data_IF_114075836045
#
_entry.id   IF_114075836045
#
_cell.length_a   1.000
_cell.length_b   1.000
_cell.length_c   1.000
_cell.angle_alpha   90.00
_cell.angle_beta   90.00
_cell.angle_gamma   90.00
#
_symmetry.space_group_name_H-M   'P 1'
#
loop_
_entity.id
_entity.type
_entity.pdbx_description
1 polymer ?
#
# COMPACT_ATOMS: atom_id res chain seq x y z
N UNK A 1 36.93 -33.22 -53.02
CA UNK A 1 36.20 -33.20 -54.68
C UNK A 1 34.65 -34.19 -54.66
N UNK A 2 33.86 -34.39 -55.23
CA UNK A 2 32.48 -35.21 -55.54
C UNK A 2 32.31 -36.31 -54.99
N UNK A 3 31.15 -37.21 -54.26
CA UNK A 3 29.93 -36.30 -54.28
C UNK A 3 28.76 -37.38 -53.85
N UNK A 4 27.76 -37.19 -53.16
CA UNK A 4 26.58 -38.07 -52.51
C UNK A 4 26.69 -39.82 -53.21
N UNK A 5 26.15 -40.29 -52.27
CA UNK A 5 25.06 -41.55 -52.57
C UNK A 5 23.76 -41.57 -51.93
N UNK A 6 22.82 -42.14 -52.82
CA UNK A 6 21.40 -42.14 -52.43
C UNK A 6 21.10 -43.59 -52.21
N UNK A 7 19.64 -43.60 -51.83
CA UNK A 7 18.85 -44.88 -51.71
C UNK A 7 18.50 -45.39 -49.97
N UNK A 8 17.58 -45.66 -49.40
CA UNK A 8 16.47 -45.66 -49.15
C UNK A 8 16.33 -47.82 -49.56
N UNK A 9 15.00 -47.95 -48.87
CA UNK A 9 14.13 -48.92 -49.17
C UNK A 9 13.50 -49.67 -47.54
N UNK A 10 12.07 -49.20 -47.68
CA UNK A 10 11.41 -49.96 -47.13
C UNK A 10 11.50 -50.72 -45.91
N UNK A 11 10.28 -51.52 -45.03
CA UNK A 11 8.93 -51.84 -45.27
C UNK A 11 7.86 -51.78 -44.14
N UNK A 12 6.90 -50.84 -43.72
CA UNK A 12 5.60 -51.50 -44.02
C UNK A 12 4.76 -51.51 -42.76
N UNK A 13 3.57 -51.53 -42.23
CA UNK A 13 2.74 -50.73 -43.05
C UNK A 13 0.97 -50.58 -42.07
N UNK A 14 0.17 -49.74 -42.42
CA UNK A 14 -1.33 -50.44 -42.60
C UNK A 14 -2.30 -50.13 -41.09
N UNK A 15 -3.23 -48.81 -40.69
CA UNK A 15 -3.86 -47.93 -41.24
C UNK A 15 -4.84 -47.27 -40.62
N UNK A 16 -4.90 -46.07 -40.95
CA UNK A 16 -6.94 -45.32 -41.61
C UNK A 16 -8.00 -46.23 -40.85
N UNK A 17 -9.37 -45.12 -40.11
CA UNK A 17 -9.30 -43.80 -40.83
C UNK A 17 -10.56 -43.47 -39.80
N UNK A 18 -10.75 -41.87 -39.81
CA UNK A 18 -12.08 -41.18 -39.83
C UNK A 18 -13.71 -41.34 -40.30
N UNK A 19 -14.46 -41.02 -40.30
CA UNK A 19 -14.63 -39.69 -39.65
C UNK A 19 -16.26 -39.16 -39.41
N UNK A 20 -16.29 -37.70 -38.82
CA UNK A 20 -17.62 -36.55 -39.06
C UNK A 20 -18.80 -37.21 -38.17
N UNK A 21 -19.13 -35.44 -37.93
CA UNK A 21 -20.40 -35.07 -37.07
C UNK A 21 -21.94 -35.44 -37.19
N UNK A 22 -22.69 -35.10 -36.47
CA UNK A 22 -24.17 -34.81 -36.73
C UNK A 22 -24.71 -33.62 -35.87
N UNK A 23 -26.36 -33.12 -35.50
CA UNK A 23 -26.36 -32.22 -35.39
C UNK A 23 -28.01 -32.38 -34.84
N UNK A 24 -29.05 -31.96 -33.36
CA UNK A 24 -29.99 -32.06 -33.21
C UNK A 24 -31.24 -31.24 -32.21
N UNK A 25 -32.07 -31.03 -31.94
CA UNK A 25 -33.27 -30.50 -31.57
C UNK A 25 -34.55 -30.55 -31.92
N UNK A 26 -35.77 -30.07 -31.68
CA UNK A 26 -36.27 -29.12 -30.43
C UNK A 26 -36.55 -29.83 -29.44
N UNK A 27 -37.70 -29.24 -28.43
CA UNK A 27 -38.54 -28.05 -28.71
C UNK A 27 -39.88 -27.99 -27.55
N UNK A 28 -40.54 -26.46 -27.24
CA UNK A 28 -41.77 -25.73 -27.15
C UNK A 28 -42.53 -26.64 -26.26
N UNK A 29 -43.03 -26.15 -25.26
CA UNK A 29 -44.34 -25.46 -25.22
C UNK A 29 -44.32 -24.43 -23.91
N UNK A 30 -45.84 -23.54 -24.13
CA UNK A 30 -46.04 -22.53 -23.04
C UNK A 30 -46.76 -22.01 -22.17
N UNK A 31 -47.24 -21.33 -21.11
CA UNK A 31 -47.79 -20.58 -20.34
C UNK A 31 -47.41 -18.89 -19.62
N UNK A 32 -48.48 -18.45 -19.33
CA UNK A 32 -48.16 -16.88 -19.00
C UNK A 32 -48.12 -16.88 -17.46
N UNK A 33 -47.28 -15.20 -17.41
CA UNK A 33 -47.69 -14.60 -15.82
C UNK A 33 -46.23 -14.13 -15.51
N UNK A 34 -46.52 -12.69 -14.80
CA UNK A 34 -45.49 -11.49 -14.67
C UNK A 34 -44.87 -11.32 -13.51
N UNK A 35 -43.71 -11.02 -12.91
CA UNK A 35 -43.31 -10.48 -11.70
C UNK A 35 -41.58 -10.83 -11.39
N UNK A 36 -40.74 -10.09 -10.63
CA UNK A 36 -39.72 -10.39 -10.20
C UNK A 36 -38.66 -11.22 -11.72
N UNK A 37 -37.77 -10.08 -11.95
CA UNK A 37 -36.44 -10.63 -12.62
C UNK A 37 -35.23 -11.05 -11.48
N UNK A 38 -35.37 -11.73 -10.82
CA UNK A 38 -34.32 -13.22 -10.11
C UNK A 38 -33.02 -12.61 -11.09
N UNK A 39 -32.21 -12.24 -10.51
CA UNK A 39 -30.52 -12.34 -10.95
C UNK A 39 -29.77 -13.56 -10.84
N UNK A 40 -29.41 -13.72 -12.15
CA UNK A 40 -29.17 -15.16 -12.48
C UNK A 40 -27.52 -15.55 -11.52
N UNK A 41 -27.43 -16.77 -11.39
CA UNK A 41 -26.37 -17.26 -11.37
C UNK A 41 -25.40 -17.58 -12.21
N UNK A 42 -24.36 -16.64 -11.69
CA UNK A 42 -23.19 -16.60 -13.02
C UNK A 42 -22.12 -17.74 -12.50
N UNK A 43 -21.33 -18.61 -12.66
CA UNK A 43 -20.65 -19.43 -12.47
C UNK A 43 -18.99 -18.79 -11.80
N UNK A 44 -19.23 -18.97 -10.54
CA UNK A 44 -17.86 -18.09 -9.78
C UNK A 44 -16.34 -19.26 -9.96
N UNK A 45 -15.62 -18.54 -11.05
CA UNK A 45 -14.47 -19.07 -11.29
C UNK A 45 -13.90 -18.51 -9.86
N UNK A 46 -13.34 -19.70 -9.07
CA UNK A 46 -12.08 -19.35 -7.94
C UNK A 46 -11.12 -18.34 -8.66
N UNK A 47 -10.48 -17.08 -8.27
CA UNK A 47 -9.15 -16.62 -8.56
C UNK A 47 -8.29 -16.89 -7.32
N UNK A 48 -7.69 -17.49 -7.82
CA UNK A 48 -6.35 -18.38 -6.73
C UNK A 48 -5.46 -17.57 -7.30
N UNK A 49 -5.44 -16.21 -6.35
CA UNK A 49 -3.81 -15.25 -6.40
C UNK A 49 -2.76 -15.62 -5.95
N UNK A 50 -2.11 -16.98 -6.91
CA UNK A 50 -0.99 -17.83 -6.15
C UNK A 50 0.42 -17.14 -6.07
N UNK A 51 0.68 -16.60 -5.08
CA UNK A 51 2.23 -16.55 -4.59
C UNK A 51 3.41 -17.46 -5.10
N UNK A 52 3.82 -17.13 -6.61
CA UNK A 52 4.55 -17.12 -6.94
C UNK A 52 6.02 -17.52 -6.67
N UNK A 53 6.31 -18.20 -5.35
CA UNK A 53 7.60 -17.86 -4.65
C UNK A 53 8.70 -18.44 -5.55
N UNK A 54 9.94 -18.27 -5.72
CA UNK A 54 11.00 -18.93 -6.64
C UNK A 54 11.68 -18.82 -5.43
N UNK A 55 12.12 -20.38 -5.31
CA UNK A 55 12.74 -21.57 -5.00
C UNK A 55 14.36 -21.30 -5.33
N UNK A 56 15.37 -21.44 -4.98
CA UNK A 56 16.54 -22.32 -5.77
C UNK A 56 16.86 -22.95 -5.21
N UNK A 57 17.19 -24.23 -6.14
CA UNK A 57 17.16 -25.49 -6.26
C UNK A 57 18.41 -25.94 -4.98
N UNK A 58 18.57 -26.39 -4.40
CA UNK A 58 19.51 -26.68 -3.48
C UNK A 58 19.43 -28.19 -3.70
N UNK A 59 20.46 -29.17 -4.40
CA UNK A 59 20.25 -30.72 -4.11
C UNK A 59 20.99 -30.96 -3.61
N UNK A 60 20.39 -31.63 -2.41
CA UNK A 60 20.91 -32.75 -1.14
C UNK A 60 21.61 -33.91 -2.34
N UNK A 61 23.17 -34.31 -2.31
CA UNK A 61 23.70 -35.12 -2.13
C UNK A 61 24.16 -35.78 -0.68
N UNK A 62 23.51 -36.63 -0.26
CA UNK A 62 24.28 -37.57 0.80
C UNK A 62 25.19 -38.10 0.81
N UNK A 63 26.76 -37.51 0.93
CA UNK A 63 27.82 -38.48 1.27
C UNK A 63 28.34 -38.27 2.92
N UNK A 64 27.92 -39.50 3.57
CA UNK A 64 28.89 -39.35 4.91
C UNK A 64 29.94 -40.22 5.28
N UNK A 65 31.31 -39.61 5.35
CA UNK A 65 32.21 -40.82 6.20
C UNK A 65 33.23 -40.00 6.94
N UNK A 66 34.02 -39.91 7.73
CA UNK A 66 35.20 -39.34 8.69
C UNK A 66 35.05 -38.58 9.50
N UNK A 67 34.73 -39.05 10.74
CA UNK A 67 35.52 -38.19 12.42
C UNK A 67 36.68 -37.49 11.99
N UNK A 68 37.01 -36.54 12.08
CA UNK A 68 38.27 -36.30 12.03
C UNK A 68 38.60 -34.40 13.54
N UNK A 69 39.02 -35.04 14.48
CA UNK A 69 39.06 -33.81 14.96
C UNK A 69 40.33 -32.68 14.82
N UNK A 70 39.90 -31.22 14.55
CA UNK A 70 40.38 -30.23 14.55
C UNK A 70 40.14 -29.35 15.48
N UNK A 71 41.35 -28.16 16.27
CA UNK A 71 40.86 -27.27 16.94
C UNK A 71 40.41 -25.87 16.18
N UNK A 72 39.71 -25.50 16.74
CA UNK A 72 39.53 -24.37 15.97
C UNK A 72 38.97 -23.08 17.58
N UNK A 73 40.44 -22.78 17.40
CA UNK A 73 40.54 -21.41 18.44
C UNK A 73 39.51 -20.23 18.07
N UNK A 74 38.82 -20.15 19.21
CA UNK A 74 37.48 -19.43 19.25
C UNK A 74 37.95 -17.79 19.70
N UNK A 75 38.72 -17.07 19.00
CA UNK A 75 39.20 -15.64 19.14
C UNK A 75 37.41 -14.69 19.73
N UNK A 76 37.57 -15.12 21.16
CA UNK A 76 36.60 -13.88 21.53
C UNK A 76 36.99 -12.82 22.21
N UNK A 77 37.40 -11.88 20.81
CA UNK A 77 37.70 -10.24 21.72
C UNK A 77 36.22 -9.56 22.43
N UNK A 78 35.77 -9.59 23.54
CA UNK A 78 35.06 -8.77 24.52
C UNK A 78 35.85 -7.68 24.51
N UNK A 79 35.74 -6.45 23.63
CA UNK A 79 35.91 -5.43 24.10
C UNK A 79 35.01 -4.50 24.62
N UNK A 80 35.08 -4.38 26.35
CA UNK A 80 34.15 -3.29 26.33
C UNK A 80 35.47 -1.90 27.04
N UNK A 81 35.10 -0.96 26.54
CA UNK A 81 35.81 0.62 26.50
C UNK A 81 34.74 1.27 26.42
N UNK A 82 34.27 2.41 27.48
CA UNK A 82 33.07 3.75 27.42
C UNK A 82 33.44 4.47 26.57
N UNK A 83 32.39 4.98 25.79
CA UNK A 83 32.32 6.41 26.14
C UNK A 83 30.54 6.66 25.81
N UNK A 84 29.71 7.48 26.32
CA UNK A 84 28.55 7.72 26.55
C UNK A 84 27.90 9.08 25.79
N UNK A 85 27.35 8.37 24.61
CA UNK A 85 26.30 9.45 23.92
C UNK A 85 25.06 7.81 23.97
N UNK A 86 24.20 7.97 25.04
CA UNK A 86 23.01 7.64 24.97
C UNK A 86 22.09 6.13 24.38
N UNK A 87 21.74 5.47 24.65
CA UNK A 87 20.96 4.56 24.13
C UNK A 87 19.86 5.41 23.50
N UNK A 88 19.91 6.04 22.49
CA UNK A 88 18.87 6.80 21.45
C UNK A 88 18.01 5.36 20.90
N UNK A 89 16.81 5.82 21.31
CA UNK A 89 15.78 4.66 20.45
C UNK A 89 15.82 5.03 19.30
N UNK A 90 15.79 4.09 18.26
CA UNK A 90 15.97 4.22 16.86
C UNK A 90 14.76 4.71 16.32
N UNK A 91 15.19 5.97 15.70
CA UNK A 91 14.03 7.00 14.31
C UNK A 91 13.11 6.28 14.21
N UNK A 92 13.09 5.16 13.67
CA UNK A 92 12.52 4.43 12.78
C UNK A 92 12.43 2.92 13.29
N UNK A 93 11.35 1.70 12.84
CA UNK A 93 11.33 1.07 13.19
C UNK A 93 12.65 -0.10 12.41
N UNK A 94 12.22 0.08 10.91
CA UNK A 94 13.04 -0.43 10.12
C UNK A 94 14.35 0.07 10.12
N UNK A 95 15.82 -0.68 10.54
CA UNK A 95 17.16 0.05 10.52
C UNK A 95 17.78 -0.60 8.95
N UNK A 96 18.94 0.80 8.68
CA UNK A 96 18.97 0.89 7.21
C UNK A 96 20.53 0.06 7.75
N UNK A 97 20.97 -0.29 6.35
CA UNK A 97 21.99 -1.58 6.32
C UNK A 97 23.28 -1.27 5.65
N UNK A 98 22.89 -0.50 4.50
CA UNK A 98 23.90 -0.18 3.40
C UNK A 98 24.34 1.46 3.63
N UNK A 99 25.56 0.94 3.04
CA UNK A 99 26.84 2.47 3.58
C UNK A 99 25.79 3.42 3.20
N UNK A 100 24.92 3.32 2.30
CA UNK A 100 23.78 5.10 1.95
C UNK A 100 22.96 5.31 3.30
N UNK A 101 22.45 4.19 3.49
CA UNK A 101 21.09 3.80 4.14
C UNK A 101 21.48 4.55 5.79
N UNK A 102 22.89 3.72 6.08
CA UNK A 102 23.86 3.95 7.70
C UNK A 102 23.94 5.79 7.51
N UNK A 103 24.69 6.17 6.44
CA UNK A 103 24.83 7.60 6.71
C UNK A 103 23.60 8.77 6.61
N UNK A 104 22.63 8.37 5.55
CA UNK A 104 21.34 9.17 6.11
C UNK A 104 20.54 8.90 7.42
N UNK A 105 20.92 7.76 7.84
CA UNK A 105 20.30 7.65 8.93
C UNK A 105 20.97 8.94 10.41
N UNK A 106 22.29 8.81 10.21
CA UNK A 106 23.08 9.32 11.36
C UNK A 106 23.18 11.18 10.71
N UNK A 107 22.54 11.32 9.42
CA UNK A 107 22.26 12.73 8.92
C UNK A 107 20.82 13.44 9.61
N UNK A 108 20.06 11.99 9.26
CA UNK A 108 18.82 12.45 10.22
C UNK A 108 18.74 13.07 11.31
N UNK A 109 19.35 12.28 11.94
CA UNK A 109 19.71 12.61 13.70
C UNK A 109 20.52 14.21 13.35
N UNK A 110 21.63 14.37 13.11
CA UNK A 110 22.27 15.35 13.26
C UNK A 110 22.41 16.76 12.24
N UNK A 111 21.60 16.43 10.94
CA UNK A 111 21.44 17.46 10.07
C UNK A 111 20.21 17.23 9.09
N UNK A 112 19.32 16.75 9.63
CA UNK A 112 17.97 16.68 9.47
C UNK A 112 17.10 17.40 7.69
N UNK A 113 17.91 18.91 8.12
CA UNK A 113 17.28 19.86 7.14
C UNK A 113 18.51 19.19 5.71
N UNK A 114 19.54 18.71 5.58
CA UNK A 114 20.52 18.24 4.39
C UNK A 114 20.26 17.46 4.09
N UNK A 115 19.06 16.54 4.30
CA UNK A 115 19.02 14.94 4.15
C UNK A 115 18.17 15.07 2.67
N UNK A 116 17.40 16.08 2.25
CA UNK A 116 16.88 15.92 0.76
C UNK A 116 18.42 16.31 -0.44
N UNK A 117 19.23 17.23 0.07
CA UNK A 117 20.36 17.46 -1.04
C UNK A 117 21.27 16.49 -0.86
N UNK A 118 21.46 15.78 0.43
CA UNK A 118 22.74 14.69 0.68
C UNK A 118 21.82 13.18 -0.74
N UNK A 119 20.72 13.15 -0.44
CA UNK A 119 20.32 12.44 -1.29
C UNK A 119 20.13 12.48 -2.66
N UNK A 120 19.79 13.67 -2.78
CA UNK A 120 20.34 14.10 -4.37
C UNK A 120 21.49 13.93 -4.90
N UNK A 121 22.99 14.16 -4.33
CA UNK A 121 24.42 13.45 -4.16
C UNK A 121 23.83 11.97 -4.60
N UNK A 122 23.23 11.16 -3.36
CA UNK A 122 23.62 10.10 -3.80
C UNK A 122 23.16 9.40 -4.47
N UNK A 123 21.95 9.71 -5.53
CA UNK A 123 20.81 9.39 -6.74
C UNK A 123 21.75 9.37 -7.78
N UNK A 124 22.90 10.37 -8.04
CA UNK A 124 23.27 11.57 -8.46
C UNK A 124 24.52 10.15 -9.02
N UNK A 125 25.28 9.80 -8.05
CA UNK A 125 25.99 8.95 -7.25
C UNK A 125 25.91 7.59 -8.17
N UNK A 126 24.87 7.21 -7.65
CA UNK A 126 24.13 5.86 -8.23
C UNK A 126 23.91 5.65 -9.94
N UNK A 127 23.87 6.86 -10.32
CA UNK A 127 23.01 7.04 -11.85
C UNK A 127 24.31 7.16 -12.79
N UNK A 128 25.35 7.76 -12.21
CA UNK A 128 26.77 7.50 -12.79
C UNK A 128 27.15 6.44 -12.66
N UNK A 129 27.50 5.56 -11.54
CA UNK A 129 27.86 4.31 -11.54
C UNK A 129 27.37 3.36 -12.15
N UNK A 130 25.81 3.30 -12.30
CA UNK A 130 25.05 2.08 -13.25
C UNK A 130 25.50 3.00 -14.76
N UNK A 131 25.89 3.93 -15.28
CA UNK A 131 25.68 4.39 -16.41
C UNK A 131 27.08 3.71 -17.18
N UNK A 132 28.29 4.28 -15.87
CA UNK A 132 29.53 3.29 -16.26
C UNK A 132 29.52 1.75 -16.53
N UNK A 133 28.48 0.96 -15.47
CA UNK A 133 28.85 -0.43 -15.59
C UNK A 133 27.98 -0.30 -17.14
N UNK A 134 27.18 0.08 -17.45
CA UNK A 134 26.50 -0.11 -18.58
C UNK A 134 27.41 0.10 -19.64
N UNK A 135 28.48 0.67 -19.93
CA UNK A 135 29.15 1.25 -20.89
C UNK A 135 30.46 0.36 -20.96
N UNK A 136 31.06 0.01 -19.24
CA UNK A 136 31.45 -1.27 -19.47
C UNK A 136 31.16 -2.70 -20.05
N UNK A 137 29.86 -3.19 -19.82
CA UNK A 137 28.98 -4.59 -20.37
C UNK A 137 28.92 -4.04 -21.91
N UNK A 138 29.08 -3.17 -22.47
CA UNK A 138 28.97 -2.74 -23.82
C UNK A 138 30.21 -2.57 -24.99
N UNK A 139 31.25 -2.67 -23.97
CA UNK A 139 32.94 -2.54 -24.45
C UNK A 139 33.39 -3.94 -24.15
N UNK A 140 32.90 -4.59 -23.03
CA UNK A 140 34.02 -5.96 -22.71
C UNK A 140 32.68 -6.99 -23.41
N UNK A 141 33.08 -7.32 -24.82
CA UNK A 141 33.14 -8.68 -25.38
C UNK A 141 33.40 -8.64 -26.61
N UNK A 142 34.64 -9.18 -27.34
CA UNK A 142 34.55 -10.82 -27.41
C UNK A 142 35.41 -11.75 -27.06
N UNK A 143 36.70 -10.60 -25.76
CA UNK A 143 37.90 -11.40 -25.47
C UNK A 143 38.00 -11.90 -24.03
N UNK A 144 37.08 -12.39 -23.35
CA UNK A 144 36.95 -12.87 -22.37
C UNK A 144 36.64 -14.48 -22.20
N UNK A 145 37.57 -14.91 -20.61
CA UNK A 145 37.00 -16.47 -21.00
C UNK A 145 35.81 -17.09 -20.47
N UNK A 146 35.37 -17.91 -20.69
CA UNK A 146 33.67 -18.61 -20.59
C UNK A 146 33.96 -18.83 -18.97
N UNK A 147 35.04 -18.72 -18.33
CA UNK A 147 35.07 -18.36 -16.81
C UNK A 147 35.09 -17.14 -16.33
N UNK A 148 35.54 -16.14 -17.06
CA UNK A 148 35.26 -14.85 -16.44
C UNK A 148 34.01 -13.53 -17.15
N UNK A 149 33.31 -14.55 -17.98
CA UNK A 149 32.11 -14.08 -18.26
C UNK A 149 31.21 -14.17 -17.62
N UNK A 150 31.41 -15.90 -16.90
CA UNK A 150 30.24 -15.86 -15.17
C UNK A 150 30.80 -15.47 -14.67
N UNK A 151 31.79 -14.80 -14.02
CA UNK A 151 32.14 -14.13 -12.82
C UNK A 151 31.91 -12.56 -13.17
N UNK A 152 32.19 -11.54 -14.01
CA UNK A 152 31.51 -10.39 -14.56
C UNK A 152 29.86 -10.13 -14.04
N UNK A 153 29.20 -11.33 -14.68
CA UNK A 153 27.90 -11.39 -14.64
C UNK A 153 27.52 -11.46 -13.16
N UNK A 154 28.45 -12.40 -12.60
CA UNK A 154 27.98 -12.47 -11.13
C UNK A 154 27.95 -11.08 -10.46
N UNK A 155 29.25 -10.35 -10.30
CA UNK A 155 29.55 -8.79 -10.29
C UNK A 155 28.35 -8.25 -10.51
N UNK A 156 28.16 -8.13 -11.77
CA UNK A 156 26.88 -7.40 -12.32
C UNK A 156 25.62 -7.60 -11.12
N UNK A 157 24.74 -8.79 -11.19
CA UNK A 157 24.40 -9.16 -10.74
C UNK A 157 24.25 -8.93 -8.96
N UNK A 158 25.18 -9.26 -8.44
CA UNK A 158 25.69 -8.68 -7.08
C UNK A 158 25.48 -7.01 -7.05
N UNK A 159 25.81 -6.03 -7.75
CA UNK A 159 26.11 -4.80 -7.97
C UNK A 159 24.77 -3.81 -8.08
N UNK A 160 24.29 -4.84 -8.83
CA UNK A 160 22.34 -4.93 -9.21
C UNK A 160 21.56 -4.71 -8.02
N UNK A 161 21.92 -5.74 -6.96
CA UNK A 161 21.18 -6.08 -5.87
C UNK A 161 21.76 -4.72 -4.89
N UNK A 162 22.55 -4.67 -4.81
CA UNK A 162 23.05 -3.39 -3.83
C UNK A 162 22.74 -2.02 -4.21
N UNK A 163 22.89 -1.84 -5.35
CA UNK A 163 21.56 -0.60 -6.04
C UNK A 163 20.48 -0.14 -5.76
N UNK A 164 19.89 -1.50 -5.70
CA UNK A 164 18.67 -1.88 -5.13
C UNK A 164 17.66 -1.47 -3.44
N UNK A 165 19.08 -2.41 -3.16
CA UNK A 165 19.02 -1.82 -1.52
C UNK A 165 19.28 -0.69 -0.94
N UNK A 166 20.04 0.20 -2.05
CA UNK A 166 20.45 1.80 -1.81
C UNK A 166 19.12 2.66 -2.15
N UNK A 167 18.38 1.82 -2.60
CA UNK A 167 17.11 3.16 -3.73
C UNK A 167 16.00 2.93 -2.78
N UNK A 168 15.48 1.28 -1.81
CA UNK A 168 14.76 1.03 -0.94
C UNK A 168 15.00 1.83 0.25
N UNK A 169 16.65 1.95 0.86
CA UNK A 169 16.78 2.17 2.12
C UNK A 169 16.73 4.09 1.64
N UNK A 170 16.81 4.72 0.65
CA UNK A 170 17.15 6.22 0.31
C UNK A 170 15.16 6.16 0.47
N UNK A 171 14.98 5.76 -0.01
CA UNK A 171 13.15 5.81 -0.28
C UNK A 171 12.44 5.52 1.26
N UNK A 172 13.14 5.09 1.56
CA UNK A 172 12.46 4.58 3.19
C UNK A 172 13.14 5.91 4.02
N UNK A 173 14.30 6.17 3.97
CA UNK A 173 14.69 7.59 4.80
C UNK A 173 14.04 9.06 4.46
N UNK A 174 13.40 8.70 3.22
CA UNK A 174 12.70 10.19 2.78
C UNK A 174 11.04 10.40 3.56
N UNK A 175 10.71 9.03 3.38
CA UNK A 175 9.47 8.92 3.92
C UNK A 175 9.52 9.21 5.50
N UNK A 176 10.54 8.46 6.38
CA UNK A 176 10.85 8.47 7.70
C UNK A 176 11.04 10.41 8.19
N UNK A 177 11.75 10.91 7.28
CA UNK A 177 11.96 12.23 7.09
C UNK A 177 10.49 12.88 6.88
N UNK A 178 9.39 13.09 6.40
CA UNK A 178 8.52 13.47 6.34
C UNK A 178 7.67 12.77 7.28
N UNK A 179 8.21 12.26 8.37
CA UNK A 179 7.01 12.11 9.74
C UNK A 179 8.27 13.02 10.80
N UNK A 180 8.95 13.26 10.00
CA UNK A 180 10.33 13.80 10.76
C UNK A 180 9.73 15.49 10.91
N UNK A 181 9.51 16.09 9.42
CA UNK A 181 8.94 17.30 9.12
C UNK A 181 7.87 17.34 9.65
N UNK A 182 7.07 16.68 9.60
CA UNK A 182 5.60 16.86 10.42
C UNK A 182 5.42 16.41 11.64
N UNK A 183 6.38 16.27 12.29
CA UNK A 183 6.11 16.33 13.86
C UNK A 183 5.57 15.22 14.57
N UNK A 184 5.63 13.98 13.21
CA UNK A 184 4.63 12.71 14.16
C UNK A 184 6.06 12.13 14.09
N UNK A 185 5.72 10.76 15.02
CA UNK A 185 6.84 9.47 15.68
C UNK A 185 6.48 8.62 15.32
N UNK A 186 6.81 7.79 14.57
CA UNK A 186 6.18 6.55 14.28
C UNK A 186 6.18 5.64 15.21
N UNK A 187 5.50 4.55 14.90
CA UNK A 187 4.88 3.69 16.03
C UNK A 187 6.19 2.38 15.73
N UNK A 188 7.19 2.47 17.56
CA UNK A 188 7.97 1.73 17.53
C UNK A 188 8.02 0.26 17.65
N UNK A 189 8.84 -0.83 16.88
CA UNK A 189 8.71 -2.42 16.96
C UNK A 189 7.82 -2.90 17.79
N UNK A 190 6.21 -3.34 17.28
CA UNK A 190 5.75 -4.17 18.61
C UNK A 190 6.17 -5.65 18.99
N UNK A 191 6.84 -5.02 19.79
CA UNK A 191 7.31 -6.61 20.40
C UNK A 191 6.82 -6.98 21.60
N UNK A 192 6.28 -8.15 22.45
CA UNK A 192 6.15 -8.82 23.60
C UNK A 192 7.01 -8.16 24.68
N UNK A 193 7.17 -6.79 25.16
CA UNK A 193 8.30 -6.53 25.96
C UNK A 193 7.82 -7.32 27.49
N UNK A 194 8.68 -7.74 27.91
CA UNK A 194 8.42 -8.02 29.30
C UNK A 194 8.09 -7.07 30.53
N UNK A 195 8.44 -5.47 29.92
CA UNK A 195 8.38 -4.25 30.82
C UNK A 195 6.99 -4.04 31.46
N UNK A 196 6.14 -4.42 30.72
CA UNK A 196 4.27 -4.22 31.09
C UNK A 196 3.58 -4.99 31.56
N UNK A 197 3.32 -5.47 32.74
CA UNK A 197 2.14 -6.04 33.38
C UNK A 197 0.72 -5.76 32.62
N UNK A 198 0.48 -5.56 31.95
CA UNK A 198 -0.52 -5.47 31.22
C UNK A 198 -0.29 -5.86 30.06
N UNK A 199 0.24 -6.58 29.81
CA UNK A 199 0.58 -6.92 28.08
C UNK A 199 -0.21 -5.85 26.55
N UNK A 200 -0.34 -4.48 27.72
CA UNK A 200 -0.90 -4.14 26.26
C UNK A 200 0.23 -3.30 25.58
N UNK A 201 0.11 -3.42 23.83
CA UNK A 201 1.03 -2.34 23.39
C UNK A 201 1.07 -1.07 22.67
N UNK A 202 0.32 -0.83 23.07
CA UNK A 202 -0.13 0.81 22.36
C UNK A 202 -0.13 1.99 23.40
N UNK A 203 0.67 2.16 24.57
CA UNK A 203 1.08 3.08 25.07
C UNK A 203 1.86 4.35 24.18
N UNK A 204 1.55 4.39 22.67
CA UNK A 204 2.01 5.60 22.12
C UNK A 204 1.22 6.84 22.54
N UNK A 205 1.83 7.66 21.99
CA UNK A 205 1.13 9.38 22.25
C UNK A 205 -0.17 9.46 21.07
N UNK A 206 -0.92 10.16 21.55
CA UNK A 206 -2.19 10.23 20.32
C UNK A 206 -1.94 11.34 19.81
N UNK A 207 -1.58 10.86 18.66
CA UNK A 207 -1.11 11.97 17.52
C UNK A 207 -2.50 11.81 16.08
N UNK A 208 -3.28 11.50 16.21
CA UNK A 208 -4.68 11.31 15.31
C UNK A 208 -4.69 12.86 14.11
N UNK A 209 -4.70 13.95 15.41
CA UNK A 209 -5.34 15.60 14.71
C UNK A 209 -3.95 15.71 13.72
N UNK A 210 -2.60 15.47 14.25
CA UNK A 210 -1.68 15.79 13.12
C UNK A 210 -1.58 14.89 12.21
N UNK A 211 -2.27 13.71 12.07
CA UNK A 211 -2.05 12.87 11.33
C UNK A 211 -3.21 12.82 10.40
N UNK A 212 -4.67 13.48 10.51
CA UNK A 212 -5.81 14.21 10.08
C UNK A 212 -5.30 15.60 8.89
N UNK A 213 -3.92 16.26 9.75
CA UNK A 213 -3.50 17.44 9.27
C UNK A 213 -2.66 17.31 7.99
N UNK A 214 -2.33 15.80 7.89
CA UNK A 214 -0.89 15.78 6.56
C UNK A 214 -2.37 15.57 5.52
N UNK A 215 -3.73 15.47 5.14
CA UNK A 215 -4.01 14.98 4.06
C UNK A 215 -4.85 16.29 3.69
N UNK A 216 -5.71 16.03 2.48
CA UNK A 216 -7.20 17.26 1.92
C UNK A 216 -8.10 16.57 3.10
N UNK A 217 -8.59 17.87 2.50
CA UNK A 217 -10.45 17.48 3.37
C UNK A 217 -10.97 16.12 2.42
N UNK A 218 -11.16 16.18 1.36
CA UNK A 218 -11.43 15.58 0.67
C UNK A 218 -11.39 13.88 0.84
N UNK A 219 -9.73 13.77 0.56
CA UNK A 219 -8.91 12.74 1.35
C UNK A 219 -9.21 11.69 2.80
N UNK A 220 -9.28 12.88 3.22
CA UNK A 220 -9.51 12.90 4.93
C UNK A 220 -11.41 12.30 4.70
N UNK A 221 -12.04 12.59 4.99
CA UNK A 221 -13.60 11.61 4.37
C UNK A 221 -13.04 10.44 4.02
N UNK A 222 -12.17 9.82 3.03
CA UNK A 222 -12.23 9.08 2.51
C UNK A 222 -11.56 7.69 3.83
N UNK A 223 -10.59 8.75 4.35
CA UNK A 223 -9.91 7.85 5.39
C UNK A 223 -10.76 7.64 6.68
N UNK A 224 -11.68 8.53 6.74
CA UNK A 224 -12.79 8.35 7.94
C UNK A 224 -13.51 7.14 7.82
N UNK A 225 -14.19 7.23 5.96
CA UNK A 225 -14.42 5.61 5.70
C UNK A 225 -13.87 4.45 5.72
N UNK A 226 -12.51 4.64 5.41
CA UNK A 226 -11.99 3.37 5.46
C UNK A 226 -11.49 2.77 7.19
N UNK A 227 -11.46 3.56 8.34
CA UNK A 227 -11.54 3.65 9.52
C UNK A 227 -12.91 3.02 9.63
N UNK A 228 -14.10 3.32 8.95
CA UNK A 228 -15.28 3.05 10.00
C UNK A 228 -15.33 1.75 9.17
N UNK A 229 -14.90 1.20 7.58
CA UNK A 229 -14.88 -0.06 7.75
C UNK A 229 -13.68 -1.55 8.50
N UNK A 230 -12.59 -1.19 9.18
CA UNK A 230 -12.44 -1.89 9.59
C UNK A 230 -12.03 -1.61 11.32
N UNK A 231 -12.85 -0.86 11.63
CA UNK A 231 -13.41 -0.93 13.12
C UNK A 231 -14.69 -1.06 13.51
N UNK A 232 -15.53 -0.60 12.18
CA UNK A 232 -16.97 -0.67 12.42
C UNK A 232 -17.43 0.57 13.38
N UNK A 233 -18.86 -0.22 14.24
CA UNK A 233 -19.41 0.39 14.93
C UNK A 233 -18.17 0.96 16.71
N UNK A 234 -16.51 0.40 16.54
CA UNK A 234 -15.86 0.80 17.74
C UNK A 234 -15.66 1.84 17.45
N UNK A 235 -15.45 2.68 16.30
CA UNK A 235 -14.56 3.48 16.00
C UNK A 235 -14.30 4.97 17.30
N UNK A 236 -15.85 4.99 18.30
CA UNK A 236 -15.50 5.82 18.77
C UNK A 236 -14.94 5.59 20.44
N UNK A 237 -15.22 4.23 20.28
CA UNK A 237 -14.64 3.23 21.95
C UNK A 237 -13.10 3.08 21.93
N UNK A 238 -12.16 4.84 21.91
CA UNK A 238 -11.12 4.01 21.96
C UNK A 238 -9.93 4.19 23.27
N UNK A 239 -10.90 3.42 24.40
CA UNK A 239 -10.21 3.54 25.57
C UNK A 239 -10.48 1.42 25.48
N UNK A 240 -11.74 0.80 24.93
CA UNK A 240 -11.62 -0.89 25.17
C UNK A 240 -10.25 -1.21 24.37
N UNK A 241 -9.86 -2.45 25.03
CA UNK A 241 -9.09 -2.98 24.55
C UNK A 241 -9.83 -4.49 23.36
N UNK A 242 -8.73 -4.42 22.58
CA UNK A 242 -8.97 -5.93 21.88
C UNK A 242 -7.77 -7.00 22.46
N UNK A 243 -8.16 -7.88 22.16
CA UNK A 243 -7.18 -9.19 21.91
C UNK A 243 -7.17 -9.28 20.43
N UNK A 244 -6.13 -9.06 19.54
CA UNK A 244 -6.05 -8.98 18.06
C UNK A 244 -4.95 -10.14 17.80
N UNK A 245 -4.59 -11.06 16.57
CA UNK A 245 -3.96 -11.44 16.11
C UNK A 245 -2.83 -10.70 15.69
N UNK A 246 -1.32 -10.72 16.04
CA UNK A 246 -0.49 -9.70 15.56
C UNK A 246 -0.24 -9.65 13.71
N UNK A 247 -0.57 -11.06 13.17
CA UNK A 247 -0.69 -11.17 11.83
C UNK A 247 -1.80 -10.59 11.05
N UNK A 248 -2.86 -10.41 12.03
CA UNK A 248 -4.15 -9.34 10.98
C UNK A 248 -4.03 -7.74 11.26
N UNK A 249 -3.34 -7.29 12.53
CA UNK A 249 -2.70 -6.37 12.56
C UNK A 249 -1.94 -5.95 11.66
N UNK A 250 -0.78 -6.72 11.69
CA UNK A 250 -0.01 -6.64 10.19
C UNK A 250 -0.81 -6.48 8.92
N UNK A 251 -1.59 -7.20 8.82
CA UNK A 251 -2.43 -7.37 7.43
C UNK A 251 -2.98 -5.96 7.12
N UNK A 252 -4.08 -5.50 8.47
CA UNK A 252 -4.71 -4.55 8.35
C UNK A 252 -3.82 -3.23 8.12
N UNK A 253 -2.35 -3.54 8.84
CA UNK A 253 -1.62 -2.05 8.53
C UNK A 253 -0.97 -1.99 7.00
N UNK A 254 -0.80 -3.16 6.81
CA UNK A 254 0.00 -3.53 4.99
C UNK A 254 -1.18 -2.81 3.99
N UNK A 255 -2.26 -3.38 4.25
CA UNK A 255 -3.57 -3.28 3.54
C UNK A 255 -3.94 -1.39 3.75
N UNK A 256 -3.76 -1.07 5.03
CA UNK A 256 -3.67 0.63 4.91
C UNK A 256 -2.64 1.10 4.65
N UNK A 257 -1.29 1.04 3.95
CA UNK A 257 -0.28 1.79 3.68
C UNK A 257 -0.69 1.54 2.06
N UNK A 258 -1.11 0.34 1.43
CA UNK A 258 -1.28 0.36 -0.01
C UNK A 258 -2.88 1.07 -0.56
N UNK A 259 -4.04 1.26 0.44
CA UNK A 259 -4.70 2.71 0.28
C UNK A 259 -4.22 3.75 0.23
N UNK A 260 -3.14 4.03 1.38
CA UNK A 260 -3.21 5.69 1.46
C UNK A 260 -2.05 6.08 0.34
N UNK A 261 -1.42 5.07 -0.45
CA UNK A 261 -0.61 5.22 -1.54
C UNK A 261 -1.96 5.40 -3.10
N UNK A 262 -2.93 4.43 -2.90
CA UNK A 262 -4.04 5.14 -3.50
C UNK A 262 -4.16 6.11 -3.38
N UNK A 263 -4.73 6.00 -2.46
CA UNK A 263 -5.59 7.52 -2.17
C UNK A 263 -5.17 8.53 -2.86
N UNK A 264 -3.89 9.10 -2.13
CA UNK A 264 -2.81 10.37 -2.34
C UNK A 264 -2.63 9.95 -3.89
N UNK A 265 -2.22 9.61 -4.36
CA UNK A 265 -2.45 9.58 -6.48
C UNK A 265 -3.65 10.14 -7.08
N UNK A 266 -5.23 9.65 -6.50
CA UNK A 266 -6.65 9.95 -7.16
C UNK A 266 -6.46 11.25 -6.34
N UNK A 267 -6.13 11.57 -5.44
CA UNK A 267 -6.40 13.14 -4.25
C UNK A 267 -5.38 14.26 -5.07
N UNK A 268 -4.41 14.06 -5.46
CA UNK A 268 -3.63 14.90 -6.32
C UNK A 268 -4.20 14.91 -7.49
N UNK A 269 -4.81 13.97 -8.38
CA UNK A 269 -5.36 14.15 -9.76
C UNK A 269 -6.00 15.28 -9.90
N UNK A 270 -7.01 14.54 -8.57
CA UNK A 270 -8.60 15.26 -8.42
C UNK A 270 -8.57 16.52 -8.23
N UNK A 271 -7.45 17.07 -7.33
CA UNK A 271 -7.48 18.43 -6.58
C UNK A 271 -6.56 19.39 -7.67
N UNK A 272 -5.67 18.54 -9.31
CA UNK A 272 -5.67 18.59 -10.28
C UNK A 272 -6.38 19.32 -10.92
N UNK A 273 -7.12 18.54 -11.22
CA UNK A 273 -8.75 18.46 -12.25
C UNK A 273 -9.73 19.39 -12.25
N UNK A 274 -9.85 19.71 -10.32
CA UNK A 274 -10.74 20.61 -9.68
C UNK A 274 -10.09 22.26 -9.89
N UNK A 275 -8.63 22.05 -9.55
CA UNK A 275 -7.95 23.61 -9.74
C UNK A 275 -8.28 24.05 -11.80
N UNK A 276 -7.87 23.20 -12.50
CA UNK A 276 -7.57 23.33 -13.74
C UNK A 276 -9.08 23.55 -14.09
N UNK A 277 -9.77 23.41 -13.67
CA UNK A 277 -11.67 23.60 -13.73
C UNK A 277 -11.90 22.26 -15.03
N UNK A 278 -11.21 21.26 -15.24
CA UNK A 278 -11.77 20.34 -16.04
C UNK A 278 -12.42 18.97 -15.21
N UNK A 279 -12.78 19.59 -14.09
CA UNK A 279 -13.99 18.30 -13.03
C UNK A 279 -15.18 18.09 -13.38
N UNK A 280 -15.87 17.06 -14.57
CA UNK A 280 -16.84 16.81 -14.72
C UNK A 280 -18.20 17.92 -13.95
N UNK A 281 -18.73 18.47 -14.55
CA UNK A 281 -19.78 19.89 -14.44
C UNK A 281 -20.75 19.82 -13.16
N UNK A 282 -20.99 18.42 -12.73
CA UNK A 282 -21.83 18.06 -11.62
C UNK A 282 -21.33 17.42 -10.37
N UNK A 283 -19.98 18.17 -9.98
CA UNK A 283 -18.92 18.41 -9.09
C UNK A 283 -18.34 19.77 -8.66
N UNK A 284 -18.85 20.82 -9.39
CA UNK A 284 -18.53 22.27 -9.52
C UNK A 284 -19.13 23.35 -8.46
N UNK A 285 -20.47 22.56 -9.36
CA UNK A 285 -21.70 23.65 -8.52
C UNK A 285 -21.68 23.93 -7.15
N UNK A 286 -21.59 23.62 -5.88
CA UNK A 286 -21.10 23.49 -4.78
C UNK A 286 -20.17 24.44 -3.94
N UNK A 287 -19.34 24.98 -4.31
CA UNK A 287 -18.02 25.89 -4.48
C UNK A 287 -18.90 27.29 -4.46
N UNK A 288 -19.55 27.51 -5.75
CA UNK A 288 -20.08 28.79 -6.37
C UNK A 288 -21.48 29.14 -5.50
N UNK A 289 -21.75 28.73 -4.14
CA UNK A 289 -22.96 29.81 -3.70
C UNK A 289 -22.36 30.28 -2.22
N UNK A 290 -21.17 29.78 -1.82
CA UNK A 290 -20.55 30.96 -0.66
C UNK A 290 -20.39 32.59 -0.82
N UNK A 291 -20.20 32.35 -2.26
CA UNK A 291 -19.48 33.63 -2.78
C UNK A 291 -20.46 34.62 -3.54
N UNK A 292 -21.72 34.58 -3.53
CA UNK A 292 -22.71 35.34 -3.94
C UNK A 292 -23.92 35.95 -3.19
N UNK A 293 -22.89 36.59 -1.63
CA UNK A 293 -23.98 37.35 -0.79
C UNK A 293 -23.60 39.10 -0.72
N UNK A 294 -22.77 39.19 -1.23
CA UNK A 294 -21.94 41.02 -1.45
C UNK A 294 -22.66 41.19 -3.10
N UNK A 295 -23.43 42.31 -3.17
CA UNK A 295 -23.61 43.37 -4.26
C UNK A 295 -25.21 43.35 -4.72
N UNK A 296 -25.19 44.78 -4.51
CA UNK A 296 -26.42 45.36 -5.02
C UNK A 296 -28.14 45.10 -5.31
N UNK A 297 -28.87 45.43 -4.90
CA UNK A 297 -29.65 46.19 -5.47
C UNK A 297 -30.35 47.21 -4.42
N UNK A 298 -30.57 48.66 -4.92
CA UNK A 298 -31.22 49.78 -4.20
C UNK A 298 -31.98 50.44 -4.77
N UNK A 299 -33.49 50.56 -4.36
CA UNK A 299 -34.18 51.61 -3.76
C UNK A 299 -35.72 51.28 -4.33
N UNK A 300 -36.25 52.23 -4.09
CA UNK A 300 -37.23 52.05 -2.80
C UNK A 300 -38.73 51.97 -3.37
N UNK A 301 -39.88 51.79 -2.27
CA UNK A 301 -41.18 52.53 -2.22
C UNK A 301 -41.72 52.15 -1.07
N UNK A 302 -42.67 52.55 -0.18
CA UNK A 302 -44.37 52.37 0.20
C UNK A 302 -43.97 51.87 1.30
N UNK A 303 -44.73 51.07 2.73
CA UNK A 303 -45.18 52.12 3.58
C UNK A 303 -46.55 51.98 3.92
N UNK A 304 -46.17 52.12 5.61
CA UNK A 304 -47.73 51.41 6.07
C UNK A 304 -47.83 50.61 7.46
N UNK A 305 -47.30 50.90 8.35
CA UNK A 305 -47.86 51.01 9.42
C UNK A 305 -47.91 49.39 10.50
N UNK A 306 -48.29 49.24 11.78
CA UNK A 306 -48.14 48.89 12.62
C UNK A 306 -48.97 47.84 13.08
N UNK A 307 -48.74 47.00 14.13
CA UNK A 307 -49.60 46.17 14.83
C UNK A 307 -50.52 44.85 14.20
N UNK A 308 -50.56 43.30 15.35
CA UNK A 308 -50.86 43.76 16.38
C UNK A 308 -50.19 42.18 17.16
N UNK A 309 -50.20 42.45 18.35
CA UNK A 309 -49.81 41.08 18.70
C UNK A 309 -50.57 40.08 20.31
N UNK A 310 -51.21 38.79 20.22
CA UNK A 310 -51.80 38.24 20.87
C UNK A 310 -52.48 37.03 20.64
N UNK A 311 -51.62 35.60 21.10
CA UNK A 311 -51.88 34.63 22.21
C UNK A 311 -52.81 34.10 22.76
N UNK A 312 -52.95 32.86 22.07
CA UNK A 312 -53.71 31.89 23.38
C UNK A 312 -53.53 30.47 23.09
N UNK A 313 -53.26 29.76 24.05
CA UNK A 313 -52.48 28.00 24.03
C UNK A 313 -53.78 27.32 23.40
N UNK A 314 -53.06 25.82 23.27
CA UNK A 314 -53.43 24.44 23.37
C UNK A 314 -54.58 23.67 23.85
N UNK A 315 -55.31 22.52 23.48
CA UNK A 315 -54.83 21.50 23.35
C UNK A 315 -55.40 20.48 22.76
N UNK A 316 -54.60 18.90 22.01
CA UNK A 316 -55.34 17.84 21.55
C UNK A 316 -55.33 17.43 20.17
N UNK A 317 -54.78 16.89 19.65
CA UNK A 317 -54.99 15.69 18.24
C UNK A 317 -55.72 14.99 18.19
N UNK A 318 -56.11 13.93 17.17
CA UNK A 318 -54.82 14.08 15.76
C UNK A 318 -55.79 13.28 14.67
N UNK A 319 -55.54 14.21 13.40
CA UNK A 319 -55.70 12.98 12.26
C UNK A 319 -54.91 12.76 11.18
N UNK A 320 -54.85 11.91 10.48
CA UNK A 320 -53.95 11.54 9.29
C UNK A 320 -54.44 12.76 8.27
N UNK A 321 -53.16 13.55 7.56
CA UNK A 321 -52.71 13.97 6.23
C UNK A 321 -51.29 14.14 6.07
N UNK A 322 -50.90 13.22 5.68
CA UNK A 322 -49.10 13.66 5.55
C UNK A 322 -48.69 14.59 4.14
N UNK A 323 -48.79 15.38 4.58
CA UNK A 323 -48.22 16.64 3.41
C UNK A 323 -47.19 15.86 3.01
N UNK A 324 -46.09 15.54 2.43
CA UNK A 324 -44.78 15.48 1.78
C UNK A 324 -43.91 16.89 1.93
N UNK A 325 -44.04 17.29 3.17
CA UNK A 325 -42.59 18.42 3.15
C UNK A 325 -41.47 17.37 2.74
N UNK A 326 -41.03 18.24 2.13
CA UNK A 326 -38.97 18.12 1.19
C UNK A 326 -38.43 18.71 2.33
N UNK A 327 -38.41 17.79 3.69
CA UNK A 327 -37.82 18.06 4.74
C UNK A 327 -37.53 16.93 5.75
N UNK A 328 -36.19 16.30 5.60
CA UNK A 328 -35.92 15.39 6.72
C UNK A 328 -36.15 13.64 5.91
N UNK A 329 -34.90 12.49 6.34
CA UNK A 329 -34.81 11.64 6.00
C UNK A 329 -34.16 11.35 4.90
N UNK A 330 -32.87 12.29 4.80
CA UNK A 330 -32.13 11.93 3.48
C UNK A 330 -30.43 11.48 3.93
N UNK A 331 -30.35 10.81 4.87
CA UNK A 331 -28.72 10.24 5.13
C UNK A 331 -28.78 8.93 4.39
N UNK A 332 -29.21 9.32 2.94
CA UNK A 332 -28.39 8.75 1.81
C UNK A 332 -26.78 9.10 2.24
N UNK A 333 -26.03 8.09 2.33
CA UNK A 333 -24.15 8.82 2.72
C UNK A 333 -24.30 9.82 1.46
N UNK A 334 -24.02 11.22 1.30
CA UNK A 334 -24.02 12.01 0.79
C UNK A 334 -21.88 10.95 0.18
N UNK A 335 -21.67 10.84 -1.24
CA UNK A 335 -20.54 10.14 -1.32
C UNK A 335 -19.84 11.44 -1.69
N UNK A 336 -18.63 11.44 -0.85
CA UNK A 336 -17.54 12.70 -1.00
C UNK A 336 -16.84 13.13 -2.59
N UNK A 337 -16.90 14.60 -2.80
CA UNK A 337 -16.66 14.57 -4.21
C UNK A 337 -15.46 13.62 -5.07
N UNK A 338 -14.32 13.45 -3.67
CA UNK A 338 -13.28 12.11 -4.16
C UNK A 338 -13.68 11.01 -4.03
N UNK A 339 -14.94 10.37 -4.01
CA UNK A 339 -15.27 9.00 -3.76
C UNK A 339 -16.04 8.91 -4.84
N UNK A 340 -17.03 9.99 -5.48
CA UNK A 340 -17.70 10.29 -6.68
C UNK A 340 -16.70 10.04 -7.74
N UNK A 341 -15.86 10.84 -7.94
CA UNK A 341 -14.63 11.06 -8.68
C UNK A 341 -14.03 9.72 -8.83
N UNK A 342 -13.31 9.08 -7.76
CA UNK A 342 -12.89 7.58 -7.96
C UNK A 342 -13.94 6.42 -8.53
N UNK A 343 -15.31 6.42 -8.31
CA UNK A 343 -16.39 5.97 -9.00
C UNK A 343 -17.08 6.03 -10.36
N UNK A 344 -16.02 7.60 -10.96
CA UNK A 344 -16.48 7.52 -12.20
C UNK A 344 -15.45 7.00 -13.22
N UNK A 345 -14.30 6.00 -12.75
CA UNK A 345 -13.29 5.22 -12.93
C UNK A 345 -13.55 4.32 -13.70
N UNK A 346 -12.63 4.14 -15.26
CA UNK A 346 -13.12 2.49 -15.51
C UNK A 346 -11.89 1.88 -14.75
N UNK A 347 -12.18 0.41 -14.81
CA UNK A 347 -11.69 -0.60 -14.45
C UNK A 347 -10.16 -0.94 -14.53
N UNK A 348 -9.51 -0.38 -15.54
CA UNK A 348 -8.17 -0.15 -15.71
C UNK A 348 -7.46 1.28 -15.68
N UNK A 349 -8.29 2.09 -15.69
CA UNK A 349 -7.88 3.63 -14.22
C UNK A 349 -7.61 3.19 -13.26
N UNK A 350 -8.76 2.60 -12.87
CA UNK A 350 -8.65 2.38 -11.06
C UNK A 350 -7.78 1.25 -10.79
N UNK A 351 -7.31 0.28 -11.49
CA UNK A 351 -6.37 -0.94 -11.61
C UNK A 351 -4.92 -0.08 -11.21
N UNK A 352 -4.58 0.83 -12.29
CA UNK A 352 -3.58 1.74 -12.96
C UNK A 352 -2.98 2.86 -12.08
N UNK A 353 -4.29 2.92 -11.06
CA UNK A 353 -4.13 3.69 -9.50
C UNK A 353 -3.89 2.69 -8.11
N UNK A 354 -4.44 1.50 -8.39
CA UNK A 354 -4.24 1.03 -7.09
C UNK A 354 -2.94 0.01 -6.96
N UNK A 355 -2.53 -0.19 -8.26
CA UNK A 355 -1.00 -1.05 -8.52
C UNK A 355 -0.12 -0.12 -8.13
N UNK A 356 0.55 -0.53 -7.22
CA UNK A 356 2.08 0.16 -6.67
C UNK A 356 3.13 -0.13 -7.77
N UNK A 357 4.04 0.65 -7.96
CA UNK A 357 4.94 0.93 -9.29
C UNK A 357 5.88 0.14 -9.41
N UNK A 358 6.90 0.48 -8.02
CA UNK A 358 7.86 0.05 -8.36
C UNK A 358 8.04 -1.40 -7.05
N UNK A 359 9.38 -2.06 -7.81
CA UNK A 359 9.12 -3.41 -6.64
C UNK A 359 10.00 -2.86 -5.58
N UNK A 360 10.79 -1.70 -5.24
CA UNK A 360 11.03 -1.02 -4.10
C UNK A 360 10.53 -0.39 -3.46
N UNK A 361 9.44 -0.08 -3.69
CA UNK A 361 8.12 0.13 -2.47
C UNK A 361 7.47 -0.23 -2.59
N UNK A 362 6.92 -1.76 -2.58
CA UNK A 362 6.68 -2.95 -2.49
C UNK A 362 7.71 -3.59 -1.33
N UNK A 363 8.87 -3.77 -1.23
CA UNK A 363 9.51 -3.76 -0.45
C UNK A 363 9.89 -3.52 1.12
N UNK A 364 9.72 -2.24 0.63
CA UNK A 364 9.72 -1.18 1.98
C UNK A 364 8.18 -1.51 2.47
N UNK A 365 6.85 -1.51 2.32
CA UNK A 365 6.15 -1.96 2.70
C UNK A 365 6.35 -3.72 3.74
N UNK A 366 6.82 -4.64 2.82
CA UNK A 366 6.95 -5.51 2.99
C UNK A 366 7.89 -5.16 4.75
N UNK A 367 9.12 -4.86 4.43
CA UNK A 367 10.09 -4.35 5.43
C UNK A 367 9.43 -3.64 7.03
N UNK A 368 8.67 -2.61 6.50
CA UNK A 368 8.37 -1.62 7.63
C UNK A 368 7.33 -2.36 8.74
N UNK A 369 6.01 -3.14 7.69
CA UNK A 369 5.59 -4.34 8.46
C UNK A 369 6.56 -5.53 9.75
N UNK A 370 7.26 -6.01 8.49
CA UNK A 370 8.27 -6.79 9.10
C UNK A 370 8.94 -6.53 10.58
N UNK A 371 9.67 -5.28 10.84
CA UNK A 371 10.11 -4.45 11.43
C UNK A 371 8.88 -3.78 12.43
N UNK A 372 8.09 -3.94 11.95
CA UNK A 372 6.39 -3.51 13.49
C UNK A 372 5.97 -4.75 13.88
N UNK A 373 6.20 -5.50 13.31
CA UNK A 373 5.22 -7.23 13.63
C UNK A 373 5.83 -8.48 14.17
N UNK A 374 7.12 -7.76 13.29
CA UNK A 374 8.12 -9.10 12.97
C UNK A 374 8.01 -9.90 12.01
N UNK A 375 8.62 -11.22 11.80
CA UNK A 375 8.62 -12.12 10.44
C UNK A 375 7.62 -12.79 10.76
N UNK A 376 6.27 -13.09 10.08
CA UNK A 376 4.71 -13.78 10.39
C UNK A 376 5.36 -15.41 9.98
N UNK A 377 5.19 -16.77 10.79
CA UNK A 377 5.32 -17.63 10.41
C UNK A 377 4.15 -18.46 10.09
N UNK A 378 4.12 -18.28 8.60
CA UNK A 378 2.76 -18.10 7.42
C UNK A 378 3.31 -19.96 7.29
N UNK A 379 2.57 -21.03 8.03
CA UNK A 379 2.37 -22.40 8.15
C UNK A 379 1.38 -22.77 7.12
N UNK A 380 1.04 -23.06 5.68
CA UNK A 380 -0.27 -22.95 5.32
C UNK A 380 -0.67 -24.63 5.26
N UNK A 381 -1.71 -24.91 5.76
CA UNK A 381 -2.14 -26.11 5.98
C UNK A 381 -2.26 -27.20 4.69
N UNK A 382 -2.86 -28.27 4.70
CA UNK A 382 -3.27 -28.90 3.79
C UNK A 382 -4.09 -28.53 2.95
N UNK A 383 -5.27 -27.74 3.83
CA UNK A 383 -6.23 -27.09 3.10
C UNK A 383 -6.39 -25.81 2.28
N UNK A 384 -5.17 -25.50 2.26
CA UNK A 384 -4.53 -24.04 1.67
C UNK A 384 -4.98 -22.93 2.77
N UNK A 385 -5.25 -23.03 3.63
CA UNK A 385 -5.50 -21.90 4.93
C UNK A 385 -4.13 -21.50 5.58
N UNK A 386 -4.01 -20.36 6.06
CA UNK A 386 -2.98 -19.90 6.88
C UNK A 386 -3.65 -20.38 8.55
N UNK A 387 -2.21 -21.72 8.97
CA UNK A 387 -2.53 -22.19 10.26
C UNK A 387 -1.99 -20.45 11.30
N UNK A 388 -2.73 -20.44 12.26
CA UNK A 388 -3.23 -18.95 12.92
C UNK A 388 -2.59 -19.98 14.17
N UNK A 389 -2.41 -21.08 14.26
CA UNK A 389 -2.64 -21.41 15.94
C UNK A 389 -1.01 -21.16 16.45
N UNK A 390 -0.31 -20.45 15.38
CA UNK A 390 1.05 -20.12 16.35
C UNK A 390 1.04 -18.28 15.96
N UNK A 391 0.32 -17.39 15.99
CA UNK A 391 0.17 -16.59 15.92
C UNK A 391 0.08 -15.64 17.10
N UNK A 392 0.74 -14.76 17.90
CA UNK A 392 1.02 -14.57 18.79
C UNK A 392 -0.11 -13.16 18.95
N UNK A 393 -0.81 -13.26 20.40
CA UNK A 393 -2.04 -12.21 20.40
C UNK A 393 -1.56 -11.16 21.47
N UNK A 394 -1.80 -9.96 20.80
CA UNK A 394 -1.15 -8.74 20.76
C UNK A 394 -2.76 -8.12 21.74
N UNK A 395 -2.53 -7.28 22.68
CA UNK A 395 -3.95 -6.45 23.61
C UNK A 395 -3.40 -4.87 23.25
N UNK A 396 -4.19 -4.13 22.54
CA UNK A 396 -3.93 -2.68 21.99
C UNK A 396 -5.71 -2.13 21.90
N UNK A 397 -5.78 -0.98 22.23
CA UNK A 397 -7.60 -0.13 22.34
C UNK A 397 -7.41 0.06 21.12
N UNK A 398 -9.13 0.10 21.11
CA UNK A 398 -8.83 0.89 19.73
C UNK A 398 -8.46 1.74 18.99
N UNK A 399 -8.29 2.81 20.16
CA UNK A 399 -7.50 4.13 19.94
C UNK A 399 -5.96 3.35 19.52
N UNK A 400 -5.57 2.66 19.96
CA UNK A 400 -4.33 2.62 19.68
C UNK A 400 -4.24 1.71 17.96
N UNK A 401 -5.37 1.37 17.54
CA UNK A 401 -5.94 0.70 15.97
C UNK A 401 -6.15 1.53 15.32
N UNK A 402 -6.35 2.73 15.94
CA UNK A 402 -6.59 3.94 15.02
C UNK A 402 -5.76 4.64 14.30
N UNK A 403 -4.70 5.05 15.40
CA UNK A 403 -3.88 5.20 15.12
C UNK A 403 -2.80 4.65 13.95
N UNK A 404 -2.38 3.31 14.36
CA UNK A 404 -2.23 2.83 13.40
C UNK A 404 -2.62 2.89 12.10
N UNK A 405 -4.06 2.82 11.62
CA UNK A 405 -4.97 2.80 10.27
C UNK A 405 -3.88 4.37 10.15
N UNK A 406 -4.49 5.58 10.93
CA UNK A 406 -4.19 6.73 10.19
C UNK A 406 -2.77 6.71 9.76
N UNK A 407 -1.75 6.21 10.72
CA UNK A 407 -0.26 6.22 10.13
C UNK A 407 0.03 5.27 8.73
N UNK A 408 -0.29 4.38 9.12
CA UNK A 408 0.07 3.24 7.89
C UNK A 408 -0.94 4.12 6.46
N UNK A 409 -1.67 4.64 6.42
CA UNK A 409 -2.46 5.34 5.21
C UNK A 409 -1.09 6.96 4.78
N UNK A 410 -1.10 7.20 6.01
CA UNK A 410 0.22 8.45 5.75
C UNK A 410 1.19 8.18 5.33
N UNK A 411 2.10 6.49 5.73
CA UNK A 411 2.90 6.23 5.29
C UNK A 411 2.84 5.59 3.89
N UNK A 412 1.64 5.42 3.25
CA UNK A 412 1.36 5.28 2.02
C UNK A 412 1.43 6.35 1.46
N UNK A 413 0.71 7.46 1.76
CA UNK A 413 0.94 8.46 0.88
C UNK A 413 1.88 9.13 0.96
N UNK A 414 2.67 9.31 2.12
CA UNK A 414 4.43 9.76 1.63
C UNK A 414 5.06 8.80 1.02
N UNK A 415 5.02 7.66 0.73
CA UNK A 415 5.85 6.56 -0.18
C UNK A 415 5.57 7.11 -1.35
N UNK A 416 4.01 7.14 -1.76
CA UNK A 416 3.78 7.91 -3.58
C UNK A 416 4.78 8.95 -3.42
N UNK A 417 4.84 9.76 -2.37
CA UNK A 417 5.30 11.15 -2.69
C UNK A 417 6.93 10.98 -2.87
N UNK A 418 7.56 10.39 -2.08
CA UNK A 418 8.64 9.74 -2.47
C UNK A 418 9.22 9.31 -3.35
N UNK A 419 8.53 8.09 -3.69
CA UNK A 419 8.91 7.56 -5.39
C UNK A 419 8.61 8.52 -6.25
N UNK A 420 7.41 9.07 -6.19
CA UNK A 420 7.65 10.10 -7.11
C UNK A 420 8.84 11.27 -7.42
N UNK A 421 9.21 11.66 -6.20
CA UNK A 421 10.47 12.14 -6.34
C UNK A 421 11.76 11.85 -6.40
N UNK A 422 11.97 10.26 -6.00
CA UNK A 422 13.08 9.80 -6.15
C UNK A 422 13.20 9.40 -7.91
N UNK A 423 12.32 9.23 -8.51
CA UNK A 423 11.78 8.62 -10.05
C UNK A 423 12.35 9.82 -10.81
N UNK A 424 11.67 10.85 -10.30
CA UNK A 424 12.21 11.94 -11.13
C UNK A 424 13.58 12.44 -11.80
N UNK A 425 14.85 11.99 -10.45
CA UNK A 425 15.83 11.95 -10.80
C UNK A 425 16.80 10.79 -11.22
N UNK A 426 16.61 9.43 -10.80
CA UNK A 426 17.15 8.26 -10.85
C UNK A 426 16.00 7.85 -12.11
N UNK A 427 15.00 7.52 -12.23
CA UNK A 427 14.13 7.27 -12.78
C UNK A 427 14.19 5.48 -13.22
N UNK A 428 13.58 4.28 -11.74
CA UNK A 428 13.93 3.52 -11.84
C UNK A 428 12.46 2.92 -11.95
N UNK A 429 11.66 3.27 -12.08
CA UNK A 429 10.27 2.78 -12.22
C UNK A 429 10.28 2.05 -13.67
N UNK A 430 9.70 1.01 -14.02
CA UNK A 430 9.33 0.62 -15.46
C UNK A 430 8.42 1.09 -15.91
N UNK A 431 8.48 1.30 -16.97
CA UNK A 431 7.10 2.00 -17.49
C UNK A 431 6.44 0.62 -18.71
#
# INVERSE_FOLDING_TARGET
MEAAATSSVFQSSIAASRPSNLIARPGILTANGPGFLRLGRKTHSPIKHQFSICQPKVGHRRMGYGSRRGFVVRAAAASSSPDSAGSASPIAPLQLESPIGQFLSEMMISHPHLVPSAVDQQLEQLQTDRDAEQKKEKKEEPSASGTDLILYRRIAEVKATERRKALEEILYALVVQKFMDANVSLVPAISPTASYPSGQVDSWPSQDEKLEQLHSSEAYEMIQNHLSLILGNRLGDSTSLAKISKLKVGQVYAASVMYGYFLKRVDQRFQLEKTMKILPGAMVAEDSDIHKSVGEDVRPGSGGEALQAGASSHPEVPSLAGGVSPGGFGNALKHSRLRTYVMSFDGETLHRYATIRSREAISIIEKHTEALFGRPDIVITPQGTVDSSKDDLIKISFGGLRRLILESVTFGSFLWDVESYVDSRYHFVAN
#
